data_IF_974834028674
#
_entry.id   IF_974834028674
#
_cell.length_a   1.000
_cell.length_b   1.000
_cell.length_c   1.000
_cell.angle_alpha   90.00
_cell.angle_beta   90.00
_cell.angle_gamma   90.00
#
_symmetry.space_group_name_H-M   'P 1'
#
loop_
_entity.id
_entity.type
_entity.pdbx_description
1 polymer ?
#
# COMPACT_ATOMS: atom_id res chain seq x y z
N UNK A 1 -16.45 -12.76 11.47
CA UNK A 1 -15.47 -12.71 12.88
C UNK A 1 -16.54 -11.13 13.50
N UNK A 2 -17.07 -11.91 14.43
CA UNK A 2 -17.95 -10.11 14.99
C UNK A 2 -17.24 -9.75 16.02
N UNK A 3 -16.67 -8.71 16.20
CA UNK A 3 -16.48 -7.98 16.86
C UNK A 3 -17.59 -7.33 17.37
N UNK A 4 -17.61 -6.83 18.62
CA UNK A 4 -18.47 -6.20 19.42
C UNK A 4 -17.96 -4.84 19.01
N UNK A 5 -17.13 -4.07 19.35
CA UNK A 5 -16.46 -3.02 19.01
C UNK A 5 -15.90 -2.78 17.47
N UNK A 6 -15.95 -1.35 17.10
CA UNK A 6 -14.75 -1.37 15.98
C UNK A 6 -13.90 -1.03 16.28
N UNK A 7 -12.48 -1.52 17.20
CA UNK A 7 -11.06 -0.81 17.41
C UNK A 7 -10.42 -1.21 16.38
N UNK A 8 -10.22 -0.16 15.01
CA UNK A 8 -9.56 0.11 13.98
C UNK A 8 -9.52 1.49 13.36
N UNK A 9 -8.67 2.02 13.24
CA UNK A 9 -8.43 3.60 12.51
C UNK A 9 -9.34 3.29 11.57
N UNK A 10 -10.43 4.62 10.79
CA UNK A 10 -10.87 4.58 9.73
C UNK A 10 -11.37 6.10 9.42
N UNK A 11 -10.37 6.72 8.71
CA UNK A 11 -10.76 7.98 8.27
C UNK A 11 -12.18 8.35 7.12
N UNK A 12 -12.96 9.01 7.18
CA UNK A 12 -13.86 9.05 5.80
C UNK A 12 -13.47 10.26 5.19
N UNK A 13 -12.64 10.75 5.79
CA UNK A 13 -12.64 12.65 5.10
C UNK A 13 -11.98 12.53 3.85
N UNK A 14 -11.15 11.57 3.44
CA UNK A 14 -10.12 11.44 2.03
C UNK A 14 -11.23 10.75 1.27
N UNK A 15 -12.57 10.37 1.38
CA UNK A 15 -13.01 9.87 0.55
C UNK A 15 -14.24 10.92 -0.70
N UNK A 16 -13.77 11.15 -1.74
CA UNK A 16 -14.94 12.15 -2.19
C UNK A 16 -16.35 11.88 -2.11
N UNK A 17 -17.13 10.63 -2.38
CA UNK A 17 -18.15 10.36 -2.42
C UNK A 17 -18.28 9.15 -1.63
N UNK A 18 -18.55 9.10 -0.25
CA UNK A 18 -18.98 8.47 0.49
C UNK A 18 -19.76 7.31 0.75
N UNK A 19 -20.58 7.61 -0.01
CA UNK A 19 -21.34 6.29 -0.53
C UNK A 19 -21.04 5.36 -1.42
N UNK A 20 -20.48 5.70 -2.16
CA UNK A 20 -19.83 4.96 -3.31
C UNK A 20 -18.66 4.52 -3.17
N UNK A 21 -17.39 5.39 -2.81
CA UNK A 21 -15.65 4.80 -2.90
C UNK A 21 -15.72 4.42 -1.37
N UNK A 22 -16.36 3.71 -0.18
CA UNK A 22 -16.91 2.71 0.63
C UNK A 22 -15.92 1.61 0.17
N UNK A 23 -16.59 1.31 -1.05
CA UNK A 23 -17.03 -0.06 -1.38
C UNK A 23 -16.11 -0.14 -2.68
N UNK A 24 -16.16 1.19 -3.74
CA UNK A 24 -15.44 0.71 -4.91
C UNK A 24 -14.74 1.79 -5.49
N UNK A 25 -13.59 1.93 -5.80
CA UNK A 25 -12.65 2.33 -6.48
C UNK A 25 -12.41 2.51 -7.74
N UNK A 26 -12.52 3.52 -8.47
CA UNK A 26 -12.12 3.23 -9.74
C UNK A 26 -10.90 3.70 -10.42
N UNK A 27 -9.76 2.90 -9.88
CA UNK A 27 -8.37 3.79 -10.12
C UNK A 27 -7.94 3.21 -11.46
N UNK A 28 -7.57 3.66 -12.94
CA UNK A 28 -6.56 3.56 -14.15
C UNK A 28 -5.40 2.74 -13.61
N UNK A 29 -5.68 1.37 -13.92
CA UNK A 29 -4.08 0.39 -14.06
C UNK A 29 -2.93 1.43 -14.94
N UNK A 30 -1.84 1.48 -14.67
CA UNK A 30 -0.57 2.28 -15.46
C UNK A 30 0.50 1.00 -15.05
N UNK A 31 0.58 0.22 -15.69
CA UNK A 31 1.44 -0.92 -15.76
C UNK A 31 2.95 -0.08 -15.96
N UNK A 32 3.80 -0.64 -14.60
CA UNK A 32 4.78 0.15 -14.65
C UNK A 32 5.99 -0.91 -16.02
N UNK A 33 7.22 -0.64 -16.52
CA UNK A 33 8.01 -1.47 -16.94
C UNK A 33 8.37 -2.51 -15.64
N UNK A 34 8.91 -4.06 -15.85
CA UNK A 34 8.71 -4.41 -15.31
C UNK A 34 10.45 -4.35 -15.79
N UNK A 35 11.51 -4.57 -14.46
CA UNK A 35 13.20 -4.26 -15.04
C UNK A 35 13.29 -5.59 -15.12
N UNK A 36 12.98 -6.76 -15.74
CA UNK A 36 13.32 -8.23 -16.36
C UNK A 36 12.89 -8.88 -14.76
N UNK A 37 12.02 -8.72 -13.72
CA UNK A 37 11.60 -9.50 -12.73
C UNK A 37 9.54 -9.41 -13.07
N UNK A 38 9.18 -10.68 -13.53
CA UNK A 38 7.95 -10.66 -13.89
C UNK A 38 6.71 -9.98 -12.21
N UNK A 39 6.91 -8.67 -12.52
CA UNK A 39 5.80 -8.15 -11.56
C UNK A 39 4.52 -7.59 -11.86
N UNK A 40 3.84 -7.75 -10.47
CA UNK A 40 1.79 -7.42 -11.07
C UNK A 40 2.02 -6.65 -9.67
N UNK A 41 2.66 -5.20 -10.13
CA UNK A 41 2.78 -4.00 -9.08
C UNK A 41 1.09 -3.35 -8.94
N UNK A 42 0.23 -3.56 -8.05
CA UNK A 42 -0.80 -2.47 -7.85
C UNK A 42 -0.41 -1.44 -7.85
N UNK A 43 -1.64 -0.20 -8.51
CA UNK A 43 -1.51 1.20 -8.57
C UNK A 43 -0.74 1.75 -7.36
N UNK A 44 0.02 2.92 -7.43
CA UNK A 44 0.76 3.75 -6.17
C UNK A 44 -0.64 4.34 -5.48
N UNK A 45 -1.49 4.73 -6.10
CA UNK A 45 -3.17 5.12 -5.98
C UNK A 45 -3.55 4.45 -4.89
N UNK A 46 -3.80 3.04 -5.26
CA UNK A 46 -4.64 2.25 -4.31
C UNK A 46 -3.82 2.31 -2.89
N UNK A 47 -2.55 2.27 -2.85
CA UNK A 47 -1.99 2.53 -1.37
C UNK A 47 -2.06 3.49 -0.86
N UNK A 48 -2.16 4.91 -1.46
CA UNK A 48 -2.50 6.05 -1.12
C UNK A 48 -3.59 6.30 0.15
N UNK A 49 -4.99 5.62 -0.90
CA UNK A 49 -5.78 5.94 -0.40
C UNK A 49 -6.02 4.61 0.73
N UNK A 50 -5.45 3.38 0.66
CA UNK A 50 -5.44 2.74 1.93
C UNK A 50 -5.16 2.96 3.12
N UNK A 51 -3.61 4.40 2.82
CA UNK A 51 -3.40 4.47 4.02
C UNK A 51 -3.83 5.67 4.70
N UNK A 52 -4.55 6.67 3.71
CA UNK A 52 -5.14 8.23 3.76
C UNK A 52 -6.20 7.40 4.77
N UNK A 53 -7.35 6.41 4.79
CA UNK A 53 -8.27 6.26 5.14
C UNK A 53 -8.36 5.18 6.64
N UNK A 54 -6.99 4.28 6.49
CA UNK A 54 -6.33 2.99 7.12
C UNK A 54 -5.60 3.32 8.03
N UNK A 55 -4.42 3.79 8.13
CA UNK A 55 -3.37 4.06 8.89
C UNK A 55 -3.54 5.51 9.83
N UNK A 56 -3.18 5.83 10.46
CA UNK A 56 -2.96 7.09 11.61
C UNK A 56 -1.66 8.04 10.76
N UNK A 57 -1.94 9.17 10.92
CA UNK A 57 -0.71 9.89 10.82
C UNK A 57 0.37 9.34 11.46
N UNK A 58 1.94 9.05 10.62
CA UNK A 58 3.41 8.55 11.19
C UNK A 58 3.28 7.31 11.84
N UNK A 59 1.91 6.37 10.99
CA UNK A 59 1.14 5.15 11.52
C UNK A 59 2.59 4.25 11.05
N UNK A 60 2.09 2.77 11.80
CA UNK A 60 3.09 1.26 10.92
C UNK A 60 2.36 1.40 9.84
N UNK A 61 2.88 0.27 8.69
CA UNK A 61 2.51 -0.45 8.11
C UNK A 61 2.93 -1.64 8.15
N UNK A 62 2.49 -2.74 7.57
CA UNK A 62 2.46 -4.23 7.20
C UNK A 62 1.96 -4.62 5.99
N UNK A 63 3.03 -4.98 5.54
CA UNK A 63 2.77 -5.75 3.90
C UNK A 63 3.12 -6.96 4.26
N UNK A 64 2.14 -8.32 4.16
CA UNK A 64 3.10 -9.55 4.20
C UNK A 64 3.07 -10.33 3.25
N UNK A 65 3.03 -9.62 1.40
CA UNK A 65 3.24 -10.24 0.22
C UNK A 65 3.97 -8.71 -0.55
N UNK A 66 4.99 -8.61 0.17
CA UNK A 66 5.59 -6.83 -0.51
C UNK A 66 5.56 -7.05 -1.81
N UNK A 67 6.10 -8.25 -2.46
CA UNK A 67 6.60 -8.35 -4.06
C UNK A 67 7.48 -7.04 -4.30
N UNK A 68 7.14 -6.35 -5.40
CA UNK A 68 8.04 -5.04 -6.10
C UNK A 68 8.14 -3.96 -4.93
N UNK A 69 7.44 -4.04 -3.80
CA UNK A 69 7.60 -3.38 -2.81
C UNK A 69 7.08 -2.00 -2.74
N UNK A 70 5.81 -1.95 -3.62
CA UNK A 70 4.72 -0.63 -3.84
C UNK A 70 4.21 0.03 -2.66
N UNK A 71 3.83 -1.05 -1.09
CA UNK A 71 3.11 -0.65 -0.18
C UNK A 71 4.75 0.55 0.35
N UNK A 72 5.66 -0.38 0.28
CA UNK A 72 6.98 0.24 0.85
C UNK A 72 7.26 1.56 0.35
N UNK A 73 7.41 1.71 -0.49
CA UNK A 73 7.60 2.58 -1.15
C UNK A 73 6.54 4.00 -1.23
N UNK A 74 5.11 3.66 -1.33
CA UNK A 74 4.36 4.81 -1.15
C UNK A 74 4.32 4.84 0.38
N UNK A 75 3.87 4.05 1.33
CA UNK A 75 4.07 4.27 3.07
C UNK A 75 5.18 4.87 3.15
N UNK A 76 6.64 4.99 2.66
CA UNK A 76 7.72 6.00 3.16
C UNK A 76 7.38 7.45 2.94
N UNK A 77 7.27 7.37 1.67
CA UNK A 77 6.92 8.47 0.70
C UNK A 77 5.64 9.37 1.95
N UNK A 78 5.24 8.96 2.37
CA UNK A 78 4.01 9.26 3.18
C UNK A 78 4.07 10.00 4.78
N UNK A 79 5.44 9.30 4.87
CA UNK A 79 5.78 9.57 6.77
C UNK A 79 5.44 8.68 7.19
N UNK A 80 5.32 7.14 6.60
CA UNK A 80 4.74 6.48 7.58
C UNK A 80 5.96 5.36 7.69
N UNK A 81 6.17 4.35 8.59
CA UNK A 81 7.20 3.52 8.62
C UNK A 81 6.45 2.24 8.23
N UNK A 82 7.33 0.98 8.26
CA UNK A 82 6.99 -0.09 6.93
C UNK A 82 7.81 -0.94 7.50
N UNK A 83 7.11 -2.05 7.07
CA UNK A 83 7.44 -3.85 7.46
C UNK A 83 7.02 -4.44 6.58
N UNK A 84 7.56 -4.90 5.27
CA UNK A 84 7.11 -5.45 4.61
C UNK A 84 8.08 -6.97 4.24
N UNK A 85 7.11 -8.25 3.98
CA UNK A 85 7.85 -9.87 3.95
C UNK A 85 7.25 -10.01 2.50
N UNK A 86 8.31 -10.63 1.93
CA UNK A 86 8.27 -11.22 0.78
C UNK A 86 8.87 -12.80 0.86
N UNK A 87 8.21 -14.15 0.30
CA UNK A 87 9.02 -15.41 0.38
C UNK A 87 10.55 -15.45 -0.28
N UNK A 88 9.95 -14.67 -1.79
CA UNK A 88 10.64 -14.67 -3.12
C UNK A 88 12.20 -13.66 -2.36
N UNK A 89 13.12 -14.13 -2.62
CA UNK A 89 14.35 -13.03 -2.07
C UNK A 89 14.56 -12.78 -3.57
N UNK A 90 14.26 -13.08 -4.25
CA UNK A 90 14.43 -11.89 -5.79
C UNK A 90 13.34 -10.65 -5.21
N UNK A 91 12.35 -10.72 -5.00
CA UNK A 91 11.91 -9.42 -4.72
C UNK A 91 12.18 -8.80 -3.73
N UNK A 92 12.74 -9.44 -2.51
CA UNK A 92 13.29 -8.70 -1.46
C UNK A 92 14.52 -8.07 -1.92
N UNK A 93 15.55 -8.37 -2.39
CA UNK A 93 16.74 -7.51 -2.79
C UNK A 93 15.97 -6.68 -4.21
N UNK A 94 15.25 -6.52 -5.32
CA UNK A 94 14.81 -5.90 -5.46
C UNK A 94 13.43 -4.58 -5.03
N UNK A 95 12.90 -5.37 -3.64
CA UNK A 95 12.00 -3.92 -2.90
C UNK A 95 13.24 -3.18 -2.35
N UNK A 96 14.22 -3.24 -2.01
CA UNK A 96 15.62 -2.95 -1.08
C UNK A 96 16.57 -1.78 -2.49
N UNK A 97 16.54 -2.36 -3.48
CA UNK A 97 17.05 -1.70 -4.45
C UNK A 97 16.39 -0.33 -4.64
N UNK A 98 15.00 -0.71 -5.22
CA UNK A 98 14.15 0.38 -5.44
C UNK A 98 14.22 1.59 -4.28
N UNK A 99 13.83 0.94 -3.17
CA UNK A 99 13.57 1.86 -1.44
C UNK A 99 15.10 2.63 -1.74
N UNK A 100 16.19 2.35 -1.96
CA UNK A 100 17.56 3.26 -1.89
C UNK A 100 17.65 3.64 -2.63
N UNK A 101 16.80 4.23 -3.57
CA UNK A 101 17.08 4.98 -4.79
C UNK A 101 15.72 5.96 -4.94
N UNK A 102 14.77 5.91 -3.76
CA UNK A 102 14.19 6.81 -3.16
C UNK A 102 14.87 8.64 -3.05
#
# INVERSE_FOLDING_TARGET
MFSRDRRYYFNKDPLVDKKVEEDMWTIPARPKATNGIDTAPFPDELVRRCLEIGCKPTGKVLDPFLGSGTTARVALSMGHSVIGIDINPDFCLHAVHELREM
#
